data_IF_582569604609
#
_entry.id   IF_582569604609
#
_cell.length_a   1.000
_cell.length_b   1.000
_cell.length_c   1.000
_cell.angle_alpha   90.00
_cell.angle_beta   90.00
_cell.angle_gamma   90.00
#
_symmetry.space_group_name_H-M   'P 1'
#
loop_
_entity.id
_entity.type
_entity.pdbx_description
1 polymer ?
#
# COMPACT_ATOMS: atom_id res chain seq x y z
N UNK A 1 -2.24 -32.90 11.95
CA UNK A 1 -2.08 -31.64 12.19
C UNK A 1 -2.49 -31.20 12.93
N UNK A 2 -2.12 -30.43 14.09
CA UNK A 2 -3.01 -29.60 15.35
C UNK A 2 -3.00 -28.54 14.96
N UNK A 3 -4.57 -27.96 15.67
CA UNK A 3 -5.45 -27.16 15.32
C UNK A 3 -5.00 -25.72 15.47
N UNK A 4 -3.69 -25.86 16.37
CA UNK A 4 -2.97 -24.35 16.65
C UNK A 4 -2.08 -24.33 15.97
N UNK A 5 -1.51 -25.27 15.06
CA UNK A 5 -0.75 -25.00 14.31
C UNK A 5 -1.09 -24.41 12.78
N UNK A 6 -2.32 -24.02 12.61
CA UNK A 6 -3.14 -23.26 11.35
C UNK A 6 -2.60 -22.11 11.38
N UNK A 7 -2.13 -21.46 10.35
CA UNK A 7 -2.00 -19.75 9.87
C UNK A 7 -3.24 -19.06 10.63
N UNK A 8 -2.98 -18.29 11.13
CA UNK A 8 -3.52 -17.14 11.31
C UNK A 8 -4.47 -17.35 10.20
N UNK A 9 -5.86 -15.97 10.08
CA UNK A 9 -6.60 -15.45 9.55
C UNK A 9 -6.47 -14.35 8.95
N UNK A 10 -6.07 -14.03 8.01
CA UNK A 10 -5.59 -12.59 7.66
C UNK A 10 -7.36 -11.33 7.92
N UNK A 11 -8.22 -11.70 7.50
CA UNK A 11 -9.01 -10.61 7.83
C UNK A 11 -9.68 -10.84 9.46
N UNK A 12 -9.05 -11.80 10.11
CA UNK A 12 -10.03 -11.56 11.53
C UNK A 12 -8.73 -10.70 12.09
N UNK A 13 -7.44 -11.12 11.92
CA UNK A 13 -5.97 -10.28 13.10
C UNK A 13 -6.49 -8.80 12.04
N UNK A 14 -6.24 -8.34 11.07
CA UNK A 14 -6.59 -7.11 10.59
C UNK A 14 -8.05 -6.31 10.98
N UNK A 15 -8.95 -7.24 11.41
CA UNK A 15 -10.20 -6.45 11.86
C UNK A 15 -9.90 -6.48 13.59
N UNK A 16 -9.16 -6.84 14.14
CA UNK A 16 -8.87 -6.88 15.63
C UNK A 16 -7.94 -5.87 15.57
N UNK A 17 -6.72 -5.43 14.62
CA UNK A 17 -5.40 -4.60 14.53
C UNK A 17 -6.51 -3.03 14.41
N UNK A 18 -7.24 -2.80 13.45
CA UNK A 18 -7.92 -1.81 12.89
C UNK A 18 -9.05 -1.38 14.40
N UNK A 19 -9.79 -2.69 15.33
CA UNK A 19 -10.04 -2.10 16.30
C UNK A 19 -10.32 -1.47 17.25
N UNK A 20 -8.44 -2.49 17.62
CA UNK A 20 -7.78 -1.91 18.75
C UNK A 20 -7.22 -0.54 18.83
N UNK A 21 -6.67 -0.23 17.41
CA UNK A 21 -6.12 1.25 17.52
C UNK A 21 -7.04 2.24 17.01
N UNK A 22 -8.86 2.09 16.88
CA UNK A 22 -9.46 2.83 16.77
C UNK A 22 -9.70 3.37 15.54
N UNK A 23 -8.90 2.87 14.41
CA UNK A 23 -9.25 3.38 13.17
C UNK A 23 -10.44 2.95 12.23
N UNK A 24 -11.22 3.94 11.70
CA UNK A 24 -12.71 3.42 11.15
C UNK A 24 -12.25 2.89 9.78
N UNK A 25 -12.69 2.08 9.28
CA UNK A 25 -12.68 1.26 8.43
C UNK A 25 -14.37 0.63 7.66
N UNK A 26 -14.07 0.69 6.81
CA UNK A 26 -15.46 -0.54 5.76
C UNK A 26 -14.96 -1.54 5.37
N UNK A 27 -16.10 -2.59 5.82
CA UNK A 27 -15.11 -4.14 5.58
C UNK A 27 -16.91 -4.76 4.41
N UNK A 28 -16.35 -5.75 3.70
CA UNK A 28 -17.20 -6.29 2.87
C UNK A 28 -16.55 -7.56 2.33
N UNK A 29 -17.08 -8.42 3.26
CA UNK A 29 -16.09 -9.68 2.96
C UNK A 29 -14.79 -9.58 3.46
N UNK A 30 -13.90 -10.03 2.94
CA UNK A 30 -12.34 -10.30 3.05
C UNK A 30 -11.89 -8.73 2.72
N UNK A 31 -12.40 -8.01 2.59
CA UNK A 31 -12.08 -6.69 1.75
C UNK A 31 -12.56 -5.86 2.67
N UNK A 32 -10.90 -5.11 2.93
CA UNK A 32 -11.44 -3.62 3.90
C UNK A 32 -10.75 -2.33 3.14
N UNK A 33 -11.47 -1.20 3.83
CA UNK A 33 -11.53 -0.17 3.05
C UNK A 33 -10.84 0.96 4.60
N UNK A 34 -10.08 1.83 4.49
CA UNK A 34 -9.57 2.68 4.85
C UNK A 34 -9.15 3.62 4.20
N UNK A 35 -9.21 5.15 4.79
CA UNK A 35 -8.67 6.50 4.13
C UNK A 35 -7.09 6.80 5.27
N UNK A 36 -6.58 6.83 4.92
CA UNK A 36 -4.93 7.73 5.00
C UNK A 36 -5.08 9.02 5.20
N UNK A 37 -4.42 9.38 6.20
CA UNK A 37 -3.91 11.46 5.74
C UNK A 37 -2.53 11.30 6.55
N UNK A 38 -1.61 11.75 5.62
CA UNK A 38 -0.31 12.27 5.99
C UNK A 38 0.57 13.62 5.04
N UNK A 39 0.99 14.39 5.93
CA UNK A 39 1.43 15.69 5.57
C UNK A 39 0.85 16.33 4.29
N UNK A 40 -0.49 16.26 4.69
CA UNK A 40 -2.06 17.08 3.70
C UNK A 40 -2.49 16.61 2.38
N UNK A 41 -1.55 15.14 2.29
CA UNK A 41 -2.40 13.92 1.32
C UNK A 41 -3.35 13.13 2.01
N UNK A 42 -4.41 13.28 0.95
CA UNK A 42 -5.68 11.83 1.77
C UNK A 42 -5.52 10.96 0.61
N UNK A 43 -5.97 9.62 1.04
CA UNK A 43 -5.78 8.73 -0.34
C UNK A 43 -6.53 7.23 0.60
N UNK A 44 -7.43 6.46 -0.50
CA UNK A 44 -8.02 5.36 0.09
C UNK A 44 -6.75 4.02 0.09
N UNK A 45 -7.03 3.14 1.25
CA UNK A 45 -6.43 2.05 1.08
C UNK A 45 -7.19 0.74 1.17
N UNK A 46 -7.01 -0.05 0.32
CA UNK A 46 -8.07 -1.38 0.07
C UNK A 46 -6.96 -2.77 0.52
N UNK A 47 -7.19 -3.35 2.03
CA UNK A 47 -6.84 -4.63 2.03
C UNK A 47 -7.65 -5.65 1.65
N UNK A 48 -6.98 -6.59 1.14
CA UNK A 48 -7.63 -8.29 0.32
C UNK A 48 -7.31 -9.09 1.40
N UNK A 49 -7.56 -9.92 1.61
CA UNK A 49 -7.72 -10.72 2.79
C UNK A 49 -8.02 -12.11 2.26
N UNK A 50 -6.95 -12.61 1.96
CA UNK A 50 -6.47 -14.30 1.26
C UNK A 50 -6.27 -15.25 2.06
N UNK A 51 -7.21 -16.14 3.00
CA UNK A 51 -6.43 -17.00 4.20
C UNK A 51 -5.36 -15.93 4.88
N UNK A 52 -4.21 -16.28 5.07
CA UNK A 52 -3.03 -16.19 5.84
C UNK A 52 -2.40 -15.00 5.45
N UNK A 53 -2.73 -14.49 3.81
CA UNK A 53 -2.48 -13.46 3.36
C UNK A 53 -3.13 -12.33 3.05
N UNK A 54 -2.47 -10.64 3.57
CA UNK A 54 -3.10 -9.74 3.68
C UNK A 54 -2.22 -9.00 2.49
N UNK A 55 -3.47 -8.51 1.50
CA UNK A 55 -2.75 -7.42 0.86
C UNK A 55 -2.98 -6.29 0.61
N UNK A 56 -2.20 -5.28 0.13
CA UNK A 56 -2.42 -3.92 1.01
C UNK A 56 -2.22 -3.50 -0.37
N UNK A 57 -3.24 -2.37 -0.57
CA UNK A 57 -2.91 -1.57 -1.72
C UNK A 57 -3.75 -0.05 -1.60
N UNK A 58 -2.53 0.73 -1.46
CA UNK A 58 -2.40 2.48 -1.38
C UNK A 58 -3.02 2.73 -2.57
N UNK A 59 -3.66 3.54 -2.79
CA UNK A 59 -5.01 4.06 -4.15
C UNK A 59 -4.13 5.73 -4.27
N UNK A 60 -3.21 6.20 -5.07
CA UNK A 60 -2.74 7.32 -5.10
C UNK A 60 -4.45 8.42 -5.55
N UNK A 61 -4.61 9.45 -5.10
CA UNK A 61 -5.75 9.94 -5.56
C UNK A 61 -5.67 10.73 -6.78
N UNK A 62 -4.80 11.23 -7.50
CA UNK A 62 -4.90 11.39 -8.53
C UNK A 62 -4.49 10.51 -9.92
N UNK A 63 -5.68 11.23 -10.62
CA UNK A 63 -6.24 10.66 -11.99
C UNK A 63 -5.26 10.22 -13.03
N UNK A 64 -5.13 9.68 -13.47
CA UNK A 64 -4.09 9.25 -14.37
C UNK A 64 -4.74 10.02 -16.43
N UNK A 65 -3.45 11.55 -16.68
CA UNK A 65 -3.94 11.73 -17.74
C UNK A 65 -3.12 11.13 -18.93
N UNK A 66 -1.99 10.77 -18.48
CA UNK A 66 -1.01 10.40 -19.52
C UNK A 66 -0.60 8.41 -19.00
N UNK A 67 -1.04 7.81 -19.85
CA UNK A 67 -1.23 6.10 -19.25
C UNK A 67 0.23 6.11 -19.42
N UNK A 68 1.00 5.96 -20.67
CA UNK A 68 2.14 6.11 -21.43
C UNK A 68 3.03 6.37 -19.98
N UNK A 69 3.07 7.74 -19.46
CA UNK A 69 3.82 8.11 -18.25
C UNK A 69 3.57 7.98 -17.72
N UNK A 70 2.28 7.33 -16.85
CA UNK A 70 2.07 6.76 -15.49
C UNK A 70 3.14 5.70 -15.60
N UNK A 71 2.71 4.61 -16.46
CA UNK A 71 3.18 3.18 -16.48
C UNK A 71 5.24 3.33 -16.28
N UNK A 72 5.57 4.30 -17.27
CA UNK A 72 6.96 4.23 -17.47
C UNK A 72 7.66 5.12 -15.82
N UNK A 73 6.88 6.00 -15.17
CA UNK A 73 6.97 6.25 -13.38
C UNK A 73 7.10 5.01 -12.82
N UNK A 74 5.79 4.08 -13.02
CA UNK A 74 5.53 2.63 -12.23
C UNK A 74 7.04 1.96 -12.44
N UNK A 75 7.32 2.01 -13.92
CA UNK A 75 8.51 1.03 -13.94
C UNK A 75 9.74 1.70 -13.51
N UNK A 76 9.85 2.93 -13.22
CA UNK A 76 11.07 3.68 -12.36
C UNK A 76 11.20 3.32 -10.90
N UNK A 77 10.11 3.25 -10.93
CA UNK A 77 9.94 3.30 -9.15
C UNK A 77 10.22 1.67 -8.72
N UNK A 78 9.68 0.99 -9.52
CA UNK A 78 9.76 -0.63 -9.16
C UNK A 78 11.02 -0.87 -9.62
N UNK A 79 11.96 -0.18 -10.40
CA UNK A 79 13.11 -0.94 -10.17
C UNK A 79 14.05 -0.47 -8.91
N UNK A 80 13.83 0.49 -7.98
CA UNK A 80 14.02 0.52 -6.88
C UNK A 80 13.66 0.52 -5.20
N UNK A 81 12.48 -0.05 -5.96
CA UNK A 81 11.59 -0.56 -4.52
C UNK A 81 12.22 -2.46 -4.05
N UNK A 82 12.31 -2.12 -2.50
CA UNK A 82 13.29 -3.10 -1.47
C UNK A 82 11.88 -4.14 -1.91
N UNK A 83 10.82 -3.93 -1.17
CA UNK A 83 9.27 -4.23 -1.48
C UNK A 83 8.07 -3.15 -1.96
N UNK A 84 6.91 -4.38 -1.97
CA UNK A 84 6.08 -4.35 -3.24
C UNK A 84 6.11 -3.49 -4.17
N UNK A 85 5.15 -3.55 -4.48
CA UNK A 85 5.34 -3.03 -6.17
C UNK A 85 4.68 -1.88 -6.70
N UNK A 86 4.17 -1.21 -7.42
CA UNK A 86 3.53 0.27 -8.56
C UNK A 86 2.77 -0.41 -9.48
N UNK A 87 1.86 -0.35 -9.57
CA UNK A 87 1.02 -0.50 -10.63
C UNK A 87 -0.13 0.45 -11.22
N UNK A 88 -0.78 0.38 -12.62
CA UNK A 88 -1.97 1.11 -12.81
C UNK A 88 -2.64 0.18 -12.79
N UNK A 89 -3.81 0.86 -12.05
CA UNK A 89 -5.00 0.18 -11.88
C UNK A 89 -6.42 1.30 -12.44
N UNK A 90 -6.82 0.43 -13.50
CA UNK A 90 -7.71 1.73 -13.67
C UNK A 90 -7.40 2.90 -14.41
N UNK A 91 -7.87 4.02 -13.66
CA UNK A 91 -6.53 5.54 -14.10
C UNK A 91 -6.32 5.94 -12.63
N UNK A 92 -5.50 4.91 -11.99
CA UNK A 92 -4.87 5.98 -10.65
C UNK A 92 -3.60 3.94 -10.87
N UNK A 93 -2.50 5.42 -10.07
CA UNK A 93 -1.32 4.59 -9.51
C UNK A 93 -1.76 4.29 -8.17
N UNK A 94 -1.31 2.71 -7.97
CA UNK A 94 -1.10 1.73 -6.75
C UNK A 94 -0.05 1.04 -6.44
N UNK A 95 0.26 1.07 -5.28
CA UNK A 95 1.26 0.70 -4.40
C UNK A 95 0.86 -0.69 -3.25
N UNK A 96 1.16 -1.66 -3.45
CA UNK A 96 0.79 -2.91 -3.15
C UNK A 96 1.80 -3.08 -2.01
N UNK A 97 1.64 -3.85 -1.06
CA UNK A 97 2.18 -4.38 0.18
C UNK A 97 1.43 -5.74 0.30
N UNK A 98 2.65 -6.63 1.14
CA UNK A 98 1.77 -7.72 1.52
C UNK A 98 2.43 -8.07 2.78
N UNK A 99 1.55 -8.82 3.35
CA UNK A 99 1.59 -9.46 4.69
C UNK A 99 1.14 -11.23 4.61
N UNK A 100 2.05 -11.62 4.66
CA UNK A 100 2.04 -13.36 4.78
C UNK A 100 1.78 -13.92 6.24
N UNK A 101 0.76 -14.28 6.47
CA UNK A 101 0.92 -14.61 8.60
C UNK A 101 1.21 -16.11 8.69
N UNK A 102 2.56 -15.97 9.61
CA UNK A 102 3.05 -18.01 9.85
C UNK A 102 2.59 -18.26 11.30
N UNK A 103 2.40 -16.89 12.02
CA UNK A 103 2.61 -17.21 13.59
C UNK A 103 1.92 -16.26 13.99
N UNK A 104 0.34 -16.67 14.65
CA UNK A 104 -0.36 -16.00 15.46
C UNK A 104 0.04 -14.39 16.42
N UNK A 105 1.20 -14.89 16.92
CA UNK A 105 1.60 -13.71 18.30
C UNK A 105 2.06 -12.35 16.80
N UNK A 106 2.29 -12.67 15.79
CA UNK A 106 3.20 -11.93 15.14
C UNK A 106 2.04 -11.35 13.96
N UNK A 107 1.11 -11.83 13.88
CA UNK A 107 -0.02 -11.37 12.52
C UNK A 107 -0.18 -10.02 12.72
N UNK A 108 -0.47 -9.32 13.83
CA UNK A 108 -0.61 -8.01 13.55
C UNK A 108 0.51 -7.11 13.84
N UNK A 109 1.64 -7.34 13.75
CA UNK A 109 2.53 -6.41 13.97
C UNK A 109 3.40 -6.68 12.31
N UNK A 110 2.98 -8.09 11.92
CA UNK A 110 3.22 -7.80 10.53
C UNK A 110 2.42 -6.97 9.04
N UNK A 111 1.46 -7.35 9.89
CA UNK A 111 0.45 -6.66 8.58
C UNK A 111 0.32 -5.19 9.40
N UNK A 112 0.62 -4.61 10.48
CA UNK A 112 0.81 -3.24 10.68
C UNK A 112 2.25 -2.52 10.05
N UNK A 113 3.28 -3.49 9.71
CA UNK A 113 3.97 -3.76 9.36
C UNK A 113 3.93 -3.45 7.37
N UNK A 114 3.19 -3.60 7.14
CA UNK A 114 2.69 -3.82 5.83
C UNK A 114 1.96 -2.18 5.45
N UNK A 115 1.00 -2.19 6.62
CA UNK A 115 0.18 -0.95 6.29
C UNK A 115 0.87 0.30 6.55
N UNK A 116 2.13 0.46 7.29
CA UNK A 116 2.88 1.54 7.56
C UNK A 116 3.78 1.76 6.50
N UNK A 117 4.24 0.59 6.07
CA UNK A 117 5.35 0.92 5.06
C UNK A 117 4.69 1.02 3.95
N UNK A 118 3.70 0.92 3.11
CA UNK A 118 2.31 1.02 1.79
C UNK A 118 2.36 2.79 2.19
N UNK A 119 2.03 3.29 3.58
CA UNK A 119 1.73 4.58 3.51
C UNK A 119 2.71 5.68 3.52
N UNK A 120 4.27 5.09 4.31
CA UNK A 120 5.44 5.80 3.96
C UNK A 120 6.12 6.20 2.53
N UNK A 121 5.51 4.57 1.96
CA UNK A 121 6.22 4.69 0.36
C UNK A 121 5.78 5.75 -0.35
N UNK A 122 4.01 5.68 -0.39
CA UNK A 122 2.98 6.35 -1.04
C UNK A 122 3.25 7.67 -0.42
N UNK A 123 3.22 8.12 0.81
CA UNK A 123 3.29 9.14 1.04
C UNK A 123 4.69 10.24 0.94
N UNK A 124 5.90 9.40 0.86
CA UNK A 124 7.04 10.08 0.32
C UNK A 124 7.59 10.39 -1.15
N UNK A 125 6.86 9.37 -2.30
CA UNK A 125 6.01 9.27 -3.29
C UNK A 125 5.30 10.30 -3.84
N UNK A 126 4.66 10.97 -3.18
CA UNK A 126 3.40 11.73 -3.58
C UNK A 126 3.78 12.36 -4.71
N UNK A 127 4.39 13.54 -4.48
CA UNK A 127 4.43 14.45 -6.00
C UNK A 127 4.79 14.32 -7.05
N UNK A 128 6.16 13.32 -6.98
CA UNK A 128 6.36 12.64 -7.79
C UNK A 128 5.11 11.80 -8.75
N UNK A 129 4.36 10.92 -8.14
CA UNK A 129 3.03 10.33 -8.13
C UNK A 129 2.41 11.08 -9.02
N UNK A 130 1.93 12.14 -8.60
CA UNK A 130 0.83 13.35 -8.98
C UNK A 130 1.40 14.18 -10.23
N UNK A 131 2.68 14.31 -10.24
CA UNK A 131 3.05 14.89 -11.55
C UNK A 131 3.38 13.61 -12.68
N UNK A 132 3.28 12.61 -12.37
CA UNK A 132 3.76 11.24 -13.21
C UNK A 132 2.14 11.10 -14.15
N UNK A 133 1.20 11.07 -12.78
CA UNK A 133 -0.44 11.02 -13.25
C UNK A 133 -0.38 11.94 -14.42
N UNK A 134 0.39 13.25 -14.41
CA UNK A 134 -0.36 14.42 -15.53
C UNK A 134 0.68 14.22 -16.40
N UNK A 135 1.46 13.27 -16.58
CA UNK A 135 2.41 13.34 -17.75
C UNK A 135 3.82 14.43 -17.27
N UNK A 136 4.22 15.04 -16.37
CA UNK A 136 5.24 15.84 -16.09
C UNK A 136 5.85 14.61 -15.45
N UNK A 137 7.60 15.29 -15.73
CA UNK A 137 8.11 14.89 -14.82
C UNK A 137 9.48 15.58 -14.53
N UNK A 138 9.36 15.21 -12.72
CA UNK A 138 9.63 16.37 -12.29
C UNK A 138 11.04 16.22 -11.90
N UNK A 139 12.35 17.28 -11.91
CA UNK A 139 13.48 17.50 -11.62
C UNK A 139 14.07 16.41 -10.00
N UNK A 140 14.93 15.92 -10.83
CA UNK A 140 15.73 15.16 -9.37
C UNK A 140 16.53 16.71 -8.47
N UNK A 141 16.26 16.04 -7.73
CA UNK A 141 16.38 17.42 -5.97
C UNK A 141 18.06 16.78 -6.26
N UNK A 142 19.04 17.48 -6.63
CA UNK A 142 20.67 16.81 -6.33
C UNK A 142 20.98 16.72 -4.61
N UNK A 143 20.29 17.15 -3.39
CA UNK A 143 20.55 16.58 -2.27
C UNK A 143 20.06 15.45 -1.49
N UNK A 144 18.50 14.89 -2.86
CA UNK A 144 17.89 13.52 -2.16
C UNK A 144 18.22 12.84 -3.31
N UNK A 145 19.46 13.07 -4.21
CA UNK A 145 19.41 12.49 -5.35
C UNK A 145 20.33 11.31 -5.10
N UNK A 146 20.36 10.65 -3.95
CA UNK A 146 20.59 9.50 -3.91
C UNK A 146 20.63 8.35 -5.16
N UNK A 147 20.73 7.11 -5.32
CA UNK A 147 21.09 6.69 -6.42
C UNK A 147 19.31 5.95 -6.44
N UNK A 148 18.27 6.68 -5.44
CA UNK A 148 17.24 7.08 -5.65
C UNK A 148 16.64 7.13 -7.16
#
# INVERSE_FOLDING_TARGET
MKEFDLPPDGAEELRALLEHSGAAFQREGNRFRLRFASRGCQWQTVCDCQGSLVLVYGIHSARVAQRERALELCSELNSRAVRGSFFLQEERIVFRTSAQLTERFEARERIAAALEYNAAVLSSQWERIAAGAQGLVLPRNPNTAGPA
#
